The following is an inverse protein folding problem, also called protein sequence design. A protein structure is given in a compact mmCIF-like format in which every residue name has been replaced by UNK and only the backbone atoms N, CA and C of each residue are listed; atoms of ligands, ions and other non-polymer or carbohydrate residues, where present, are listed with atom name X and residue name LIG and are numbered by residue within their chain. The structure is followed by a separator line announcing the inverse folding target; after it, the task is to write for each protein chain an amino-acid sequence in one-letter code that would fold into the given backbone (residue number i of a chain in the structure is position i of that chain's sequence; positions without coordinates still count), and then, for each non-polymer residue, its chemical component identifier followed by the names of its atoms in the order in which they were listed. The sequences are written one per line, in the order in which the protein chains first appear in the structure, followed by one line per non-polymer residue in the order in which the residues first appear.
data_IF_683195522141
#
_entry.id   IF_683195522141
#
_cell.length_a   1.000
_cell.length_b   1.000
_cell.length_c   1.000
_cell.angle_alpha   90.00
_cell.angle_beta   90.00
_cell.angle_gamma   90.00
#
_symmetry.space_group_name_H-M   'P 1'
#
loop_
_entity.id
_entity.type
_entity.pdbx_description
1 polymer ?
#
# COMPACT_ATOMS: atom_id res chain seq x y z
N UNK A 1 -0.17 -7.50 6.84
CA UNK A 1 -0.45 -5.65 6.43
C UNK A 1 -1.47 -5.36 6.66
N UNK A 2 -2.45 -6.11 6.81
CA UNK A 2 -4.00 -4.86 7.84
C UNK A 2 -3.66 -4.45 9.22
N UNK A 3 -2.85 -5.61 9.76
CA UNK A 3 -3.09 -5.32 11.21
C UNK A 3 -2.09 -3.96 11.82
N UNK A 4 -1.28 -3.42 10.43
CA UNK A 4 -0.44 -2.42 10.64
C UNK A 4 -1.43 -0.87 10.61
N UNK A 5 -2.21 -1.42 9.72
CA UNK A 5 -3.69 0.11 9.22
C UNK A 5 -4.43 0.08 10.15
N UNK A 6 -4.83 -0.94 10.70
CA UNK A 6 -6.04 -1.06 11.65
C UNK A 6 -5.85 -0.13 12.90
N UNK A 7 -5.08 0.90 13.43
CA UNK A 7 -4.93 1.32 14.50
C UNK A 7 -4.69 1.03 15.89
N UNK A 8 -4.90 -0.30 15.96
CA UNK A 8 -4.71 -1.21 16.84
C UNK A 8 -2.97 -1.40 17.31
N UNK A 9 -2.79 -1.47 18.29
CA UNK A 9 -1.80 -1.78 19.38
C UNK A 9 -1.54 -3.22 18.67
N UNK A 10 -0.24 -3.34 18.00
CA UNK A 10 0.17 -4.37 17.39
C UNK A 10 1.74 -4.57 18.61
N UNK A 11 2.48 -5.99 18.71
CA UNK A 11 3.42 -6.34 19.33
C UNK A 11 4.46 -6.16 17.80
N UNK A 12 5.39 -5.99 18.10
CA UNK A 12 6.78 -5.93 17.21
C UNK A 12 7.81 -6.92 17.84
N UNK A 13 8.13 -8.29 17.30
CA UNK A 13 8.72 -9.24 17.67
C UNK A 13 10.11 -8.61 17.88
N UNK A 14 11.00 -8.39 18.66
CA UNK A 14 12.17 -7.37 18.85
C UNK A 14 13.07 -8.84 19.67
N UNK A 15 14.65 -8.72 19.17
CA UNK A 15 15.46 -9.55 19.45
C UNK A 15 15.84 -9.79 21.16
N UNK A 16 15.59 -8.45 21.83
CA UNK A 16 15.87 -8.49 23.47
C UNK A 16 14.20 -8.76 24.04
N UNK A 17 13.45 -7.79 23.80
CA UNK A 17 12.41 -7.10 24.34
C UNK A 17 11.10 -6.74 23.35
N UNK A 18 9.84 -7.53 22.99
CA UNK A 18 8.76 -6.97 22.04
C UNK A 18 8.67 -5.47 22.69
N UNK A 19 8.47 -5.17 21.53
CA UNK A 19 7.60 -3.81 21.49
C UNK A 19 6.22 -3.92 21.19
N UNK A 20 5.42 -2.63 21.50
CA UNK A 20 4.33 -2.00 21.32
C UNK A 20 3.78 -0.94 20.28
N UNK A 21 3.35 -1.05 19.33
CA UNK A 21 3.21 0.23 18.24
C UNK A 21 1.63 0.18 18.03
N UNK A 22 1.37 1.74 18.08
CA UNK A 22 -0.09 1.96 17.56
C UNK A 22 0.46 2.92 16.57
N UNK A 23 0.15 2.53 14.94
CA UNK A 23 0.37 3.89 14.16
C UNK A 23 -0.90 4.84 13.92
N UNK A 24 -0.35 6.01 13.81
CA UNK A 24 -1.46 7.07 13.35
C UNK A 24 -1.48 7.22 11.69
N UNK A 25 -0.03 7.30 11.23
CA UNK A 25 -0.09 7.35 9.99
C UNK A 25 0.70 6.80 9.33
N UNK A 26 0.38 6.06 8.41
CA UNK A 26 1.46 5.19 7.98
C UNK A 26 1.80 5.22 6.21
N UNK A 27 3.23 5.40 6.22
CA UNK A 27 3.84 5.27 4.89
C UNK A 27 4.56 4.21 4.75
N UNK A 28 3.60 3.61 3.39
CA UNK A 28 4.16 2.23 2.50
C UNK A 28 5.12 2.94 0.98
N UNK A 29 6.15 2.56 1.07
CA UNK A 29 6.87 3.14 -0.01
C UNK A 29 7.34 1.55 -0.62
N UNK A 30 7.19 1.71 -2.04
CA UNK A 30 7.41 0.17 -2.66
C UNK A 30 7.83 0.77 -3.86
N UNK A 31 8.86 -0.32 -4.59
CA UNK A 31 9.16 -0.21 -6.23
C UNK A 31 8.28 -0.13 -7.43
N UNK A 32 7.33 -1.44 -6.63
CA UNK A 32 6.30 -2.00 -7.54
C UNK A 32 4.97 -1.50 -7.17
N UNK A 33 4.30 -0.95 -8.31
CA UNK A 33 2.65 -0.70 -8.02
C UNK A 33 1.77 -1.34 -7.67
N UNK A 34 0.70 -0.72 -6.98
CA UNK A 34 -0.28 -0.83 -6.27
C UNK A 34 -0.79 -2.30 -6.19
N UNK A 35 -1.52 -2.29 -7.56
CA UNK A 35 -2.05 -3.73 -8.66
C UNK A 35 -1.13 -4.74 -8.83
N UNK A 36 -0.09 -4.60 -9.00
CA UNK A 36 1.34 -5.68 -8.67
C UNK A 36 1.33 -6.21 -7.38
N UNK A 37 1.72 -5.57 -6.48
CA UNK A 37 1.57 -5.73 -5.29
C UNK A 37 0.80 -6.86 -4.39
N UNK A 38 1.51 -8.11 -3.55
CA UNK A 38 0.51 -9.05 -3.10
C UNK A 38 -0.85 -10.01 -4.29
N UNK A 39 -0.34 -10.31 -5.72
CA UNK A 39 -0.71 -11.21 -6.42
C UNK A 39 -1.61 -12.32 -5.70
N UNK A 40 -0.79 -12.91 -4.89
CA UNK A 40 -1.42 -14.23 -4.28
C UNK A 40 -2.32 -13.81 -2.82
N UNK A 41 -2.55 -12.88 -2.52
CA UNK A 41 -3.18 -12.23 -2.02
C UNK A 41 -4.68 -12.18 -2.38
N UNK A 42 -4.43 -11.40 -3.70
CA UNK A 42 -5.58 -11.07 -4.51
C UNK A 42 -5.72 -12.01 -5.35
N UNK A 43 -5.32 -13.12 -5.70
CA UNK A 43 -6.27 -14.03 -6.08
C UNK A 43 -6.94 -14.68 -4.87
N UNK A 44 -6.49 -15.20 -3.83
CA UNK A 44 -7.13 -15.57 -3.28
C UNK A 44 -8.01 -15.48 -2.24
N UNK A 45 -7.84 -14.26 -1.76
CA UNK A 45 -8.00 -12.83 -0.81
C UNK A 45 -8.48 -11.77 -1.17
N UNK A 46 -9.77 -11.76 -2.27
CA UNK A 46 -10.22 -10.54 -3.06
C UNK A 46 -10.40 -9.36 -1.73
N UNK A 47 -11.17 -10.26 -0.32
CA UNK A 47 -12.00 -9.07 0.19
C UNK A 47 -10.63 -8.76 1.23
N UNK A 48 -9.87 -9.37 1.29
CA UNK A 48 -8.47 -8.77 1.98
C UNK A 48 -7.34 -7.65 1.45
N UNK A 49 -7.71 -7.61 0.06
CA UNK A 49 -7.09 -6.64 -1.15
C UNK A 49 -7.84 -5.81 -0.90
N UNK A 50 -9.15 -5.52 -1.23
CA UNK A 50 -10.48 -4.64 -0.97
C UNK A 50 -10.05 -4.18 0.20
N UNK A 51 -9.90 -4.26 1.61
CA UNK A 51 -9.93 -4.41 2.79
C UNK A 51 -8.77 -3.22 3.14
N UNK A 52 -7.75 -3.56 2.11
CA UNK A 52 -6.39 -3.06 1.90
C UNK A 52 -6.45 -1.78 1.32
N UNK A 53 -6.92 -1.95 -0.34
CA UNK A 53 -7.26 -0.16 -0.72
C UNK A 53 -8.01 0.36 0.06
N UNK A 54 -8.92 0.34 0.69
CA UNK A 54 -9.91 0.97 1.53
C UNK A 54 -9.38 1.91 2.35
N UNK A 55 -8.01 1.93 2.68
CA UNK A 55 -7.39 2.14 4.01
C UNK A 55 -6.51 3.07 3.65
N UNK A 56 -5.49 2.62 1.95
CA UNK A 56 -5.17 3.84 1.36
C UNK A 56 -5.52 5.15 0.82
N UNK A 57 -5.28 6.30 1.18
CA UNK A 57 -6.13 7.87 0.79
C UNK A 57 -5.37 8.44 -0.38
N UNK A 58 -3.95 8.20 -0.33
CA UNK A 58 -3.05 8.62 -1.40
C UNK A 58 -1.95 7.94 -1.97
N UNK A 59 -1.77 8.26 -3.07
CA UNK A 59 -0.51 7.36 -3.97
C UNK A 59 -0.13 8.06 -4.90
N UNK A 60 1.75 8.50 -4.51
CA UNK A 60 2.00 9.07 -4.96
C UNK A 60 3.45 8.18 -5.63
N UNK A 61 3.30 8.48 -7.47
CA UNK A 61 4.14 7.97 -7.98
C UNK A 61 5.27 9.11 -8.26
N UNK A 62 6.86 8.54 -7.79
CA UNK A 62 8.23 9.23 -8.23
C UNK A 62 8.76 8.97 -9.71
N UNK A 63 8.36 9.50 -10.88
CA UNK A 63 8.83 9.63 -12.27
C UNK A 63 10.02 10.67 -12.26
N UNK A 64 10.66 10.37 -13.62
CA UNK A 64 11.43 11.77 -14.09
C UNK A 64 11.07 12.78 -13.73
N UNK A 65 9.87 12.69 -14.57
CA UNK A 65 9.27 14.32 -14.98
C UNK A 65 8.74 15.07 -13.46
N UNK A 66 8.33 14.45 -12.30
CA UNK A 66 7.73 14.87 -11.24
C UNK A 66 7.83 13.72 -10.60
N UNK A 67 6.71 14.44 -9.63
CA UNK A 67 5.92 13.74 -8.47
C UNK A 67 4.38 13.93 -8.68
N UNK A 68 3.66 12.70 -9.23
CA UNK A 68 2.32 12.75 -9.63
C UNK A 68 1.59 12.04 -8.21
N UNK A 69 0.62 12.99 -7.76
CA UNK A 69 -0.46 12.65 -6.60
C UNK A 69 -1.51 12.17 -7.14
N UNK A 70 -2.38 11.03 -6.57
CA UNK A 70 -4.05 10.56 -7.26
C UNK A 70 -4.22 9.80 -5.85
N UNK A 71 -5.47 10.18 -5.91
CA UNK A 71 -6.44 9.48 -4.86
C UNK A 71 -6.16 7.81 -5.31
N UNK A 72 -7.11 7.08 -4.38
CA UNK A 72 -6.95 5.66 -4.15
C UNK A 72 -7.55 4.90 -5.56
N UNK A 73 -8.53 5.52 -6.17
CA UNK A 73 -9.96 5.06 -6.59
C UNK A 73 -9.82 5.71 -7.93
N UNK A 74 -8.98 7.52 -7.95
CA UNK A 74 -8.44 7.82 -9.39
C UNK A 74 -7.29 6.44 -9.79
N UNK A 75 -6.65 6.16 -8.92
CA UNK A 75 -5.39 5.53 -9.43
C UNK A 75 -5.75 4.04 -9.83
N UNK A 76 -7.03 3.49 -9.46
CA UNK A 76 -7.53 2.41 -9.83
C UNK A 76 -8.03 2.49 -11.45
N UNK A 77 -9.05 3.76 -11.38
CA UNK A 77 -9.65 3.76 -12.78
C UNK A 77 -8.73 4.41 -13.85
N UNK A 78 -7.51 4.87 -13.89
CA UNK A 78 -6.44 5.33 -14.63
C UNK A 78 -5.78 4.57 -15.82
N UNK A 79 -6.02 2.74 -14.77
CA UNK A 79 -4.97 1.59 -15.24
C UNK A 79 -4.19 1.85 -15.60
N UNK A 80 -3.05 0.59 -15.35
CA UNK A 80 -1.69 0.65 -15.13
C UNK A 80 -0.51 0.79 -16.59
N UNK A 81 -1.80 0.65 -17.17
CA UNK A 81 -1.11 1.04 -19.20
C UNK A 81 -0.13 1.90 -19.02
N UNK A 82 -0.38 2.70 -18.74
CA UNK A 82 0.34 4.32 -19.25
C UNK A 82 1.65 4.43 -18.62
N UNK A 83 2.02 3.77 -17.88
CA UNK A 83 3.58 3.47 -16.42
C UNK A 83 4.70 2.96 -17.26
N UNK A 84 4.30 1.54 -18.03
CA UNK A 84 5.06 0.82 -18.17
C UNK A 84 5.68 0.85 -19.70
N UNK A 85 5.69 2.16 -20.41
CA UNK A 85 6.23 2.65 -21.53
C UNK A 85 7.52 3.74 -21.18
N UNK A 86 7.51 3.98 -19.60
CA UNK A 86 8.66 4.99 -19.53
C UNK A 86 9.95 4.99 -18.97
N UNK A 87 10.15 3.51 -18.81
CA UNK A 87 11.11 2.43 -18.17
C UNK A 87 12.14 2.47 -19.64
#
# INVERSE_FOLDING_TARGET
MLKYLDRYPIELPCRYSNKVACFNLVYIVSNIYLIEQYTSTQRNESETFKAFIRRIHQIEIYTKKGIETFTTSEYLERGHTKWKIEN
#
